data_IF_860085437568
#
_entry.id   IF_860085437568
#
_cell.length_a   1.000
_cell.length_b   1.000
_cell.length_c   1.000
_cell.angle_alpha   90.00
_cell.angle_beta   90.00
_cell.angle_gamma   90.00
#
_symmetry.space_group_name_H-M   'P 1'
#
loop_
_entity.id
_entity.type
_entity.pdbx_description
1 polymer ?
#
# COMPACT_ATOMS: atom_id res chain seq x y z
N UNK A 1 10.77 33.31 13.09
CA UNK A 1 11.80 32.44 12.11
C UNK A 1 10.67 31.29 11.83
N UNK A 2 10.78 31.18 10.51
CA UNK A 2 9.59 30.37 9.86
C UNK A 2 9.90 28.80 10.66
N UNK A 3 8.43 28.54 11.05
CA UNK A 3 7.95 27.22 11.58
C UNK A 3 8.27 26.03 10.79
N UNK A 4 8.55 24.91 11.42
CA UNK A 4 9.00 23.43 10.84
C UNK A 4 7.56 23.25 10.06
N UNK A 5 7.90 22.23 8.78
CA UNK A 5 6.67 21.75 8.39
C UNK A 5 6.86 20.08 8.50
N UNK A 6 6.23 19.22 9.22
CA UNK A 6 6.45 18.04 9.29
C UNK A 6 5.33 17.20 8.85
N UNK A 7 6.02 16.69 7.96
CA UNK A 7 4.60 15.39 6.52
C UNK A 7 4.99 14.62 7.36
N UNK A 8 3.78 13.58 7.57
CA UNK A 8 3.59 12.50 8.25
C UNK A 8 2.89 11.88 7.17
N UNK A 9 3.83 10.46 6.42
CA UNK A 9 3.09 9.42 5.81
C UNK A 9 2.50 8.51 6.19
N UNK A 10 1.09 8.42 5.63
CA UNK A 10 0.48 7.20 6.21
C UNK A 10 -0.40 6.35 5.60
N UNK A 11 0.01 4.99 5.78
CA UNK A 11 -0.65 3.52 4.81
C UNK A 11 0.56 2.73 4.96
N UNK A 12 -0.14 1.22 4.31
CA UNK A 12 0.91 0.20 4.68
C UNK A 12 2.03 0.42 4.06
N UNK A 13 2.55 -0.60 3.84
CA UNK A 13 3.69 -1.30 3.10
C UNK A 13 3.59 -1.25 2.00
N UNK A 14 4.08 -0.91 1.36
CA UNK A 14 3.99 -0.93 -0.73
C UNK A 14 3.11 -0.27 -1.10
N UNK A 15 2.60 0.68 -0.61
CA UNK A 15 1.51 2.02 -1.40
C UNK A 15 1.99 2.77 -1.71
N UNK A 16 3.11 3.23 -1.99
CA UNK A 16 4.42 4.00 -2.88
C UNK A 16 4.53 5.03 -2.12
N UNK A 17 4.53 4.94 -0.74
CA UNK A 17 5.22 6.05 0.40
C UNK A 17 6.80 6.39 -0.95
N UNK A 18 7.36 5.26 -0.60
CA UNK A 18 8.96 5.98 -0.61
C UNK A 18 8.94 6.52 -2.36
N UNK A 19 8.19 6.24 -3.16
CA UNK A 19 7.64 6.59 -4.39
C UNK A 19 7.38 7.91 -4.38
N UNK A 20 6.66 8.50 -3.15
CA UNK A 20 6.25 9.80 -3.23
C UNK A 20 7.43 10.86 -2.73
N UNK A 21 8.44 10.32 -1.42
CA UNK A 21 9.43 11.11 -1.21
C UNK A 21 9.96 11.06 -2.05
N UNK A 22 10.81 10.56 -2.97
CA UNK A 22 11.64 10.69 -4.23
C UNK A 22 11.04 11.73 -5.27
N UNK A 23 9.93 11.78 -5.43
CA UNK A 23 8.96 12.78 -6.01
C UNK A 23 8.79 14.26 -5.40
N UNK A 24 8.90 13.75 -4.33
CA UNK A 24 8.72 15.19 -3.64
C UNK A 24 10.44 16.10 -3.10
N UNK A 25 10.13 17.47 -2.48
CA UNK A 25 11.25 17.97 -1.94
C UNK A 25 11.24 17.82 -0.58
N UNK A 26 11.60 17.19 0.04
CA UNK A 26 11.96 17.22 1.49
C UNK A 26 13.84 17.92 2.42
N UNK A 27 13.61 18.78 2.97
CA UNK A 27 14.96 18.52 3.30
C UNK A 27 15.61 17.69 4.22
N UNK A 28 14.81 16.65 4.98
CA UNK A 28 15.45 15.31 5.68
C UNK A 28 14.29 14.35 6.11
N UNK A 29 14.30 13.18 6.06
CA UNK A 29 13.51 12.24 5.68
C UNK A 29 14.11 11.27 7.13
N UNK A 30 12.61 11.00 7.80
CA UNK A 30 12.80 9.94 8.80
C UNK A 30 12.36 8.84 8.25
N UNK A 31 12.97 7.74 8.04
CA UNK A 31 12.53 6.21 7.35
C UNK A 31 13.63 5.41 8.44
N UNK A 32 12.44 4.83 8.92
CA UNK A 32 13.36 3.36 9.39
C UNK A 32 13.58 2.38 8.33
N UNK A 33 13.23 1.91 6.84
CA UNK A 33 13.80 1.49 6.61
C UNK A 33 14.63 1.74 5.71
N UNK A 34 15.25 2.96 5.55
CA UNK A 34 16.47 2.98 5.26
C UNK A 34 17.76 3.05 5.94
N UNK A 35 17.65 3.20 7.08
CA UNK A 35 17.81 2.85 8.76
C UNK A 35 18.17 1.49 8.78
N UNK A 36 17.21 -0.06 8.57
CA UNK A 36 17.17 -1.17 8.46
C UNK A 36 18.23 -1.26 7.35
N UNK A 37 17.98 -0.85 5.94
CA UNK A 37 19.09 -1.11 5.08
C UNK A 37 20.49 -1.12 5.26
N UNK A 38 20.59 0.37 6.09
CA UNK A 38 21.91 0.32 6.54
C UNK A 38 22.61 -0.81 7.19
N UNK A 39 21.67 -1.05 8.10
CA UNK A 39 22.36 -2.18 9.20
C UNK A 39 22.63 -3.76 8.40
N UNK A 40 21.17 -3.68 7.69
CA UNK A 40 21.05 -5.23 6.87
C UNK A 40 22.67 -5.05 6.07
N UNK A 41 22.91 -4.15 5.51
CA UNK A 41 24.57 -4.60 4.67
C UNK A 41 25.83 -4.36 5.19
N UNK A 42 25.94 -3.31 6.78
CA UNK A 42 26.73 -3.62 7.73
C UNK A 42 26.80 -4.43 8.02
N UNK A 43 25.68 -5.77 8.42
CA UNK A 43 26.07 -6.79 9.06
C UNK A 43 25.98 -8.07 7.92
N UNK A 44 25.39 -8.02 7.05
CA UNK A 44 25.54 -8.80 5.77
C UNK A 44 24.36 -9.46 6.37
N UNK A 45 23.19 -9.61 6.29
CA UNK A 45 22.04 -9.80 6.74
C UNK A 45 20.87 -9.63 5.75
N UNK A 46 19.88 -10.47 5.39
CA UNK A 46 18.96 -10.08 4.50
C UNK A 46 17.77 -9.04 5.34
N UNK A 47 16.95 -8.63 4.63
CA UNK A 47 15.59 -7.82 5.25
C UNK A 47 15.16 -8.67 6.27
N UNK A 48 14.53 -10.25 5.80
CA UNK A 48 13.95 -10.98 6.14
C UNK A 48 14.72 -11.76 7.89
N UNK A 49 15.99 -11.75 7.58
CA UNK A 49 16.68 -12.10 9.04
C UNK A 49 16.55 -10.91 10.16
N UNK A 50 16.84 -9.51 9.41
CA UNK A 50 16.88 -8.65 10.67
C UNK A 50 15.38 -8.75 11.10
N UNK A 51 14.21 -8.99 10.80
CA UNK A 51 12.79 -9.11 11.25
C UNK A 51 12.67 -10.35 12.04
N UNK A 52 13.10 -11.48 12.01
CA UNK A 52 13.05 -12.52 12.58
C UNK A 52 14.35 -12.59 13.65
N UNK A 53 15.01 -11.45 14.17
CA UNK A 53 15.56 -11.04 15.31
C UNK A 53 14.68 -10.54 16.33
N UNK A 54 14.94 -11.14 17.51
CA UNK A 54 14.64 -10.56 18.82
C UNK A 54 15.14 -9.15 19.16
N UNK A 55 13.12 -8.59 19.90
CA UNK A 55 13.37 -7.34 20.18
C UNK A 55 14.89 -6.74 20.85
N UNK A 56 15.16 -7.37 21.71
CA UNK A 56 16.58 -7.31 22.47
C UNK A 56 17.55 -7.60 21.70
N UNK A 57 17.88 -8.00 20.34
CA UNK A 57 19.43 -8.77 19.65
C UNK A 57 19.77 -7.14 19.74
N UNK A 58 21.70 -7.40 19.48
CA UNK A 58 22.14 -5.78 19.49
C UNK A 58 22.10 -5.55 18.37
N UNK A 59 21.79 -5.88 17.15
CA UNK A 59 21.37 -5.29 15.71
C UNK A 59 20.35 -4.63 16.07
N UNK A 60 19.03 -5.04 16.59
CA UNK A 60 17.80 -3.88 16.38
C UNK A 60 17.66 -2.79 17.87
N UNK A 61 18.86 -3.17 18.77
CA UNK A 61 19.15 -2.33 19.60
C UNK A 61 19.92 -1.07 18.82
N UNK A 62 20.86 -0.90 18.18
CA UNK A 62 21.71 -0.18 17.19
C UNK A 62 20.46 0.22 16.16
N UNK A 63 19.53 0.20 16.35
CA UNK A 63 18.48 0.23 14.63
C UNK A 63 17.85 1.32 15.29
N UNK A 64 17.29 0.87 16.93
CA UNK A 64 16.38 2.11 17.52
C UNK A 64 17.65 3.27 17.85
N UNK A 65 18.55 2.92 18.25
CA UNK A 65 19.61 4.22 18.54
C UNK A 65 19.84 4.65 17.21
N UNK A 66 20.19 4.41 15.72
CA UNK A 66 20.38 4.96 14.61
C UNK A 66 19.10 5.95 14.43
N UNK A 67 17.56 5.54 14.51
CA UNK A 67 16.45 5.86 14.58
C UNK A 67 16.24 7.28 15.14
N UNK A 68 16.47 6.61 16.89
CA UNK A 68 16.87 7.58 17.55
C UNK A 68 17.33 9.38 17.31
N UNK A 69 18.89 9.09 16.63
CA UNK A 69 19.79 9.77 16.10
C UNK A 69 18.97 10.65 14.95
N UNK A 70 18.95 10.04 13.85
CA UNK A 70 18.09 10.23 13.13
C UNK A 70 16.90 11.32 12.73
N UNK A 71 15.74 11.25 14.32
CA UNK A 71 14.87 12.04 14.59
C UNK A 71 15.57 13.31 15.28
N UNK A 72 16.51 13.16 16.05
CA UNK A 72 17.08 14.39 16.75
C UNK A 72 17.91 15.16 15.86
N UNK A 73 18.57 15.00 14.39
CA UNK A 73 19.35 15.51 13.36
C UNK A 73 18.18 16.14 12.54
N UNK A 74 16.95 15.44 12.67
CA UNK A 74 15.47 16.30 11.85
C UNK A 74 15.43 17.76 12.40
N UNK A 75 15.45 17.91 13.47
CA UNK A 75 15.35 19.06 14.14
C UNK A 75 15.85 20.11 13.53
N UNK A 76 16.81 19.93 13.13
CA UNK A 76 18.00 21.01 12.26
C UNK A 76 17.35 21.43 11.06
N UNK A 77 15.95 21.04 10.69
CA UNK A 77 15.87 21.13 8.96
C UNK A 77 14.41 21.55 9.27
N UNK A 78 13.58 22.39 8.05
CA UNK A 78 12.83 23.08 7.93
C UNK A 78 11.56 22.22 7.53
N UNK A 79 11.83 21.60 6.00
CA UNK A 79 10.75 20.54 5.90
C UNK A 79 11.14 19.32 6.34
N UNK A 80 10.69 18.61 6.53
CA UNK A 80 10.79 17.27 7.33
C UNK A 80 9.30 16.03 6.97
N UNK A 81 9.85 15.01 6.61
CA UNK A 81 8.78 13.89 6.27
C UNK A 81 9.21 12.60 6.99
N UNK A 82 8.32 12.11 7.81
CA UNK A 82 8.53 10.97 8.17
C UNK A 82 7.75 9.88 7.57
N UNK A 83 8.46 8.71 6.62
CA UNK A 83 8.72 7.89 6.15
C UNK A 83 8.45 6.67 6.63
N UNK A 84 7.15 6.32 7.20
CA UNK A 84 6.69 5.07 8.40
C UNK A 84 5.22 5.00 7.84
N UNK A 85 4.78 3.91 8.09
CA UNK A 85 3.45 2.85 8.32
C UNK A 85 2.36 3.94 8.95
N UNK A 86 3.01 4.40 9.92
CA UNK A 86 1.96 5.33 11.06
C UNK A 86 0.05 5.01 10.75
N UNK A 87 0.09 3.37 11.47
CA UNK A 87 -0.70 3.19 11.01
C UNK A 87 -2.34 3.38 12.19
N UNK A 88 -1.14 3.44 13.11
CA UNK A 88 -1.96 3.84 14.80
C UNK A 88 -1.83 5.44 14.92
N UNK A 89 -3.23 5.86 15.98
CA UNK A 89 -3.27 7.52 16.33
C UNK A 89 -1.83 7.31 17.17
N UNK A 90 -1.83 6.38 18.26
CA UNK A 90 -1.12 6.09 19.18
C UNK A 90 0.20 6.46 18.61
N UNK A 91 0.55 6.12 17.38
CA UNK A 91 1.92 6.14 16.38
C UNK A 91 2.35 7.14 16.44
N UNK A 92 1.78 7.94 15.75
CA UNK A 92 1.00 9.44 15.00
C UNK A 92 1.47 10.43 16.24
N UNK A 93 0.75 10.06 17.54
CA UNK A 93 0.79 10.70 18.40
C UNK A 93 1.96 10.91 19.03
N UNK A 94 3.46 10.37 18.90
CA UNK A 94 4.70 10.53 19.16
C UNK A 94 5.15 11.25 18.33
N UNK A 95 4.70 11.61 16.80
CA UNK A 95 5.94 12.33 16.22
C UNK A 95 5.58 13.95 16.77
N UNK A 96 4.34 14.01 17.23
CA UNK A 96 4.15 15.20 17.55
C UNK A 96 4.95 15.96 18.49
N UNK A 97 5.32 15.06 20.02
CA UNK A 97 6.03 15.27 20.88
C UNK A 97 7.56 15.49 20.47
N UNK A 98 7.70 15.14 18.86
CA UNK A 98 9.24 15.64 18.74
C UNK A 98 9.43 17.07 18.08
N UNK A 99 8.32 17.92 17.76
CA UNK A 99 8.10 18.92 17.25
C UNK A 99 6.53 19.87 17.54
N UNK A 100 7.47 20.27 18.82
CA UNK A 100 5.79 20.72 19.20
C UNK A 100 5.49 22.12 18.90
N UNK A 101 6.34 22.69 18.17
CA UNK A 101 5.82 24.35 17.32
C UNK A 101 5.82 24.13 16.01
N UNK A 102 5.61 22.62 15.77
CA UNK A 102 5.78 22.78 14.15
C UNK A 102 4.22 22.34 13.23
N UNK A 103 3.77 22.90 12.08
CA UNK A 103 2.92 22.41 11.14
C UNK A 103 3.09 21.14 10.79
N UNK A 104 1.80 20.54 10.84
CA UNK A 104 1.74 19.10 10.67
C UNK A 104 1.21 18.78 9.44
N UNK A 105 1.46 18.27 8.26
CA UNK A 105 1.10 17.84 7.22
C UNK A 105 0.29 16.13 7.25
N UNK A 106 -0.70 15.26 7.19
CA UNK A 106 -1.11 13.84 6.74
C UNK A 106 -1.24 13.69 5.31
N UNK A 107 -0.20 13.18 4.70
CA UNK A 107 -0.37 12.37 3.76
C UNK A 107 -0.97 10.67 3.98
N UNK A 108 -2.51 10.63 3.66
CA UNK A 108 -3.30 9.48 3.70
C UNK A 108 -2.92 8.39 2.07
N UNK A 109 -2.26 7.67 2.01
CA UNK A 109 -2.43 6.46 1.14
C UNK A 109 -3.64 5.72 1.24
N UNK A 110 -4.28 5.87 0.16
CA UNK A 110 -5.31 5.14 -0.09
C UNK A 110 -5.24 3.78 -0.40
N UNK A 111 -5.77 2.87 0.33
CA UNK A 111 -5.32 1.15 0.32
C UNK A 111 -6.64 0.25 0.31
N UNK A 112 -7.83 0.79 0.78
CA UNK A 112 -8.88 0.47 1.05
C UNK A 112 -9.48 -0.04 0.18
N UNK A 113 -10.04 -1.23 -0.53
CA UNK A 113 -10.40 -1.67 -2.06
C UNK A 113 -9.35 -2.00 -2.52
N UNK A 114 -7.97 -1.93 -2.27
CA UNK A 114 -6.84 -1.87 -3.75
C UNK A 114 -5.82 -3.16 -2.46
N UNK A 115 -6.06 -3.59 -1.40
CA UNK A 115 -5.68 -4.52 -0.82
C UNK A 115 -4.75 -5.52 -2.13
N UNK A 116 -5.74 -6.05 -2.41
CA UNK A 116 -5.14 -7.00 -3.77
C UNK A 116 -4.03 -6.85 -4.03
N UNK A 117 -4.11 -5.48 -4.53
CA UNK A 117 -2.68 -5.11 -5.99
C UNK A 117 -1.58 -4.71 -4.91
N UNK A 118 -2.08 -3.98 -3.81
CA UNK A 118 -0.94 -4.32 -2.56
C UNK A 118 0.08 -5.04 -2.25
N UNK A 119 -0.84 -6.41 -2.12
CA UNK A 119 -0.28 -7.55 -2.07
C UNK A 119 0.83 -8.03 -3.21
N UNK A 120 0.37 -7.90 -4.50
CA UNK A 120 0.64 -8.06 -5.80
C UNK A 120 2.03 -7.25 -5.57
N UNK A 121 1.64 -6.30 -5.82
CA UNK A 121 2.93 -5.15 -5.90
C UNK A 121 3.99 -5.29 -4.67
N UNK A 122 3.71 -5.82 -3.66
CA UNK A 122 4.78 -6.25 -2.75
C UNK A 122 5.43 -7.52 -2.94
N UNK A 123 4.98 -8.98 -3.39
CA UNK A 123 5.39 -9.72 -4.39
C UNK A 123 6.54 -9.24 -5.51
N UNK A 124 5.73 -8.25 -6.37
CA UNK A 124 6.67 -7.70 -7.23
C UNK A 124 8.41 -7.18 -7.11
N UNK A 125 8.14 -6.63 -6.01
CA UNK A 125 8.79 -5.68 -5.07
C UNK A 125 9.90 -6.49 -4.42
N UNK A 126 9.31 -7.74 -4.08
CA UNK A 126 10.46 -8.93 -3.56
C UNK A 126 11.77 -9.58 -4.32
N UNK A 127 10.77 -9.98 -5.24
CA UNK A 127 11.38 -10.50 -6.67
C UNK A 127 12.73 -9.65 -7.30
N UNK A 128 12.35 -8.00 -7.39
CA UNK A 128 13.29 -6.81 -7.85
C UNK A 128 14.24 -6.59 -6.71
N UNK A 129 14.11 -6.25 -5.44
CA UNK A 129 14.66 -5.76 -4.49
C UNK A 129 15.55 -6.42 -3.09
N UNK A 130 14.32 -7.88 -3.04
CA UNK A 130 14.74 -8.73 -2.29
C UNK A 130 14.01 -8.13 -0.90
N UNK A 131 13.07 -7.51 -0.76
CA UNK A 131 12.52 -6.81 0.43
C UNK A 131 11.55 -7.50 0.74
N UNK A 132 11.67 -8.80 1.44
CA UNK A 132 10.38 -9.63 1.59
C UNK A 132 9.59 -9.00 2.56
N UNK A 133 8.31 -9.07 3.13
CA UNK A 133 7.19 -8.67 3.75
C UNK A 133 6.33 -9.77 3.76
N UNK A 134 6.32 -10.67 4.79
CA UNK A 134 5.29 -11.66 4.67
C UNK A 134 3.75 -10.87 4.42
N UNK A 135 3.02 -12.08 3.71
CA UNK A 135 1.27 -11.86 2.99
C UNK A 135 0.69 -11.37 4.78
N UNK A 136 0.38 -11.83 5.57
CA UNK A 136 -0.05 -11.98 7.02
C UNK A 136 0.37 -10.64 7.98
N UNK A 137 1.47 -10.03 7.16
CA UNK A 137 2.36 -8.82 7.99
C UNK A 137 1.90 -7.92 7.30
N UNK A 138 1.40 -7.94 5.96
CA UNK A 138 0.80 -7.09 5.32
C UNK A 138 -1.20 -6.86 5.44
N UNK A 139 -1.37 -7.78 5.92
CA UNK A 139 -2.83 -8.00 6.06
C UNK A 139 -2.97 -7.29 7.57
N UNK A 140 -1.89 -8.05 8.57
CA UNK A 140 -2.22 -7.47 10.13
C UNK A 140 -1.75 -5.72 9.74
N UNK A 141 -1.31 -5.43 8.77
CA UNK A 141 -0.89 -3.60 8.86
C UNK A 141 -2.66 -3.28 8.18
N UNK A 142 -3.05 -3.49 7.26
CA UNK A 142 -3.89 -3.44 6.92
C UNK A 142 -5.48 -3.18 8.23
N UNK A 143 -5.47 -4.42 8.84
CA UNK A 143 -6.65 -4.49 10.08
C UNK A 143 -5.89 -3.35 11.51
N UNK A 144 -4.82 -2.83 11.72
CA UNK A 144 -4.79 -1.67 12.11
C UNK A 144 -4.91 -0.58 11.67
N UNK A 145 -5.36 -0.21 10.63
CA UNK A 145 -4.99 0.82 10.22
C UNK A 145 -6.26 1.92 11.08
N UNK A 146 -6.01 2.89 12.18
CA UNK A 146 -6.69 3.64 12.12
C UNK A 146 -7.02 5.12 11.01
N UNK A 147 -8.22 5.47 11.12
CA UNK A 147 -8.74 6.65 10.59
C UNK A 147 -7.77 8.07 10.61
N UNK A 148 -6.75 8.35 9.73
CA UNK A 148 -6.34 10.00 10.04
C UNK A 148 -7.52 10.55 10.56
N UNK A 149 -7.36 11.82 11.47
CA UNK A 149 -8.11 13.06 11.54
C UNK A 149 -7.45 14.54 11.98
N UNK A 150 -8.11 15.56 12.19
CA UNK A 150 -7.83 16.73 12.15
C UNK A 150 -7.78 16.72 13.86
N UNK A 151 -8.69 16.01 14.34
CA UNK A 151 -8.37 15.90 16.01
C UNK A 151 -6.95 15.18 16.44
N UNK A 152 -6.32 14.47 16.07
CA UNK A 152 -5.08 14.11 16.48
C UNK A 152 -4.01 15.56 16.58
N UNK A 153 -4.38 16.34 15.69
CA UNK A 153 -3.60 17.97 15.85
C UNK A 153 -2.96 17.92 14.20
N UNK A 154 -3.60 17.24 13.41
CA UNK A 154 -2.79 17.59 11.73
C UNK A 154 -3.45 19.25 11.26
N UNK A 155 -2.53 20.34 10.84
CA UNK A 155 -3.27 21.59 10.26
C UNK A 155 -3.74 21.00 9.19
N UNK A 156 -3.42 19.80 7.92
CA UNK A 156 -3.77 19.67 7.05
C UNK A 156 -4.00 18.16 6.66
N UNK A 157 -4.96 17.21 5.88
CA UNK A 157 -4.82 16.27 5.78
C UNK A 157 -5.29 16.15 4.26
N UNK A 158 -3.97 15.54 3.15
CA UNK A 158 -4.18 15.13 1.73
C UNK A 158 -4.49 13.98 1.76
N UNK A 159 -5.13 13.37 0.72
CA UNK A 159 -4.86 11.46 0.44
C UNK A 159 -4.44 11.46 -1.16
N UNK A 160 -3.57 10.62 -1.18
CA UNK A 160 -2.55 9.87 -2.34
C UNK A 160 -3.36 8.17 -2.48
N UNK A 161 -3.70 8.44 -3.74
CA UNK A 161 -4.12 7.61 -4.22
C UNK A 161 -3.01 6.27 -4.01
N UNK A 162 -3.28 4.69 -3.39
CA UNK A 162 -2.04 3.81 -3.78
C UNK A 162 -2.25 3.50 -4.68
N UNK A 163 -0.77 3.51 -5.37
CA UNK A 163 -0.94 2.42 -6.98
C UNK A 163 -1.76 3.34 -8.02
N UNK A 164 -1.17 3.68 -9.10
CA UNK A 164 -1.46 3.94 -10.22
C UNK A 164 -2.78 3.07 -10.94
N UNK A 165 -3.67 3.88 -11.58
CA UNK A 165 -4.72 2.89 -12.01
C UNK A 165 -4.43 1.20 -12.37
N UNK A 166 -4.84 0.59 -12.06
CA UNK A 166 -4.29 -0.86 -12.01
C UNK A 166 -5.03 -1.39 -13.15
N UNK A 167 -3.98 -2.87 -13.74
CA UNK A 167 -4.74 -3.80 -14.60
C UNK A 167 -4.67 -4.80 -14.14
N UNK A 168 -5.85 -5.41 -14.46
CA UNK A 168 -6.16 -6.97 -13.77
C UNK A 168 -6.19 -7.53 -15.32
N UNK A 169 -5.22 -8.20 -15.71
CA UNK A 169 -5.10 -9.05 -17.01
C UNK A 169 -5.66 -10.21 -16.26
N UNK A 170 -6.64 -10.56 -16.72
CA UNK A 170 -7.25 -12.21 -16.46
C UNK A 170 -6.83 -13.27 -17.07
N UNK A 171 -6.03 -13.69 -18.21
CA UNK A 171 -4.92 -14.77 -19.03
C UNK A 171 -3.61 -15.03 -17.74
N UNK A 172 -3.32 -13.53 -17.17
CA UNK A 172 -2.24 -13.49 -16.21
C UNK A 172 -2.74 -14.22 -14.98
N UNK A 173 -3.67 -14.35 -14.75
CA UNK A 173 -4.41 -14.78 -13.35
C UNK A 173 -4.86 -16.13 -13.35
N UNK A 174 -4.02 -16.77 -14.75
CA UNK A 174 -4.97 -18.11 -14.88
C UNK A 174 -6.30 -18.61 -15.21
N UNK A 175 -7.08 -17.46 -15.03
CA UNK A 175 -8.53 -17.44 -16.01
C UNK A 175 -8.21 -18.04 -17.71
N UNK A 176 -8.98 -19.64 -17.71
CA UNK A 176 -8.94 -20.04 -19.23
C UNK A 176 -10.02 -19.35 -20.06
N UNK A 177 -9.66 -18.13 -20.82
CA UNK A 177 -10.46 -17.70 -21.98
C UNK A 177 -10.70 -18.59 -22.87
N UNK A 178 -9.99 -19.63 -23.70
CA UNK A 178 -9.79 -20.11 -24.59
C UNK A 178 -10.67 -22.12 -24.84
N UNK A 179 -10.88 -21.98 -23.23
CA UNK A 179 -11.82 -23.47 -22.58
C UNK A 179 -12.37 -23.97 -23.80
N UNK A 180 -12.18 -24.95 -24.45
CA UNK A 180 -12.46 -25.11 -25.65
C UNK A 180 -14.37 -26.29 -25.70
N UNK A 181 -14.31 -26.24 -24.58
CA UNK A 181 -15.55 -27.02 -24.11
C UNK A 181 -16.65 -26.56 -23.35
N UNK A 182 -16.59 -25.20 -23.47
CA UNK A 182 -17.70 -24.14 -23.11
C UNK A 182 -18.44 -23.41 -24.44
N UNK A 183 -19.42 -23.58 -23.82
CA UNK A 183 -20.26 -22.35 -24.43
C UNK A 183 -20.16 -20.81 -24.54
N UNK A 184 -20.60 -20.14 -25.09
CA UNK A 184 -20.96 -18.64 -24.84
C UNK A 184 -21.62 -18.36 -23.00
N UNK A 185 -22.53 -19.00 -22.94
CA UNK A 185 -22.59 -18.46 -21.20
C UNK A 185 -21.95 -19.76 -20.45
N UNK A 186 -21.30 -20.37 -20.43
CA UNK A 186 -20.77 -20.84 -19.95
C UNK A 186 -19.58 -20.51 -19.79
N UNK A 187 -18.85 -19.72 -20.45
CA UNK A 187 -17.83 -18.89 -20.34
C UNK A 187 -18.02 -18.13 -19.34
N UNK A 188 -18.95 -16.85 -19.58
CA UNK A 188 -19.44 -15.52 -19.05
C UNK A 188 -20.00 -16.07 -17.30
N UNK A 189 -20.24 -17.71 -17.43
CA UNK A 189 -20.39 -18.05 -15.58
C UNK A 189 -19.08 -18.61 -15.15
N UNK A 190 -18.17 -19.18 -16.46
CA UNK A 190 -17.22 -19.05 -15.70
C UNK A 190 -16.23 -18.24 -14.79
N UNK A 191 -16.25 -17.01 -15.85
CA UNK A 191 -15.53 -15.47 -15.57
C UNK A 191 -16.10 -15.22 -14.43
N UNK A 192 -17.20 -15.37 -13.83
CA UNK A 192 -17.97 -14.98 -12.77
C UNK A 192 -17.31 -15.33 -11.74
N UNK A 193 -17.82 -16.48 -11.36
CA UNK A 193 -17.36 -18.14 -10.46
C UNK A 193 -15.39 -17.77 -10.03
N UNK A 194 -14.74 -17.70 -11.15
CA UNK A 194 -13.08 -17.10 -11.33
C UNK A 194 -13.30 -15.88 -10.46
N UNK A 195 -14.05 -14.84 -10.68
CA UNK A 195 -13.93 -13.79 -9.82
C UNK A 195 -14.76 -13.51 -8.67
N UNK A 196 -15.86 -14.00 -8.61
CA UNK A 196 -15.92 -14.53 -7.36
C UNK A 196 -15.39 -15.74 -6.19
N UNK A 197 -14.44 -16.26 -6.40
CA UNK A 197 -13.26 -16.88 -5.71
C UNK A 197 -12.24 -16.02 -5.56
N UNK A 198 -11.68 -15.59 -6.46
CA UNK A 198 -10.21 -15.00 -6.86
C UNK A 198 -10.38 -13.68 -6.08
N UNK A 199 -11.33 -12.54 -6.72
CA UNK A 199 -11.37 -11.02 -6.64
C UNK A 199 -13.12 -11.17 -5.89
N UNK A 200 -12.73 -11.19 -4.42
CA UNK A 200 -14.35 -11.09 -3.81
C UNK A 200 -14.49 -9.68 -4.00
N UNK A 201 -13.76 -8.57 -3.57
CA UNK A 201 -13.64 -6.87 -4.02
C UNK A 201 -14.17 -6.61 -5.02
N UNK A 202 -14.20 -7.34 -5.84
CA UNK A 202 -14.83 -7.20 -7.38
C UNK A 202 -16.20 -7.54 -7.34
N UNK A 203 -16.41 -8.48 -6.65
CA UNK A 203 -17.89 -9.34 -6.82
C UNK A 203 -18.50 -8.52 -5.91
N UNK A 204 -18.09 -7.97 -4.55
CA UNK A 204 -19.10 -7.06 -3.88
C UNK A 204 -19.30 -5.74 -4.14
N UNK A 205 -19.34 -5.37 -5.34
CA UNK A 205 -19.30 -4.03 -6.42
C UNK A 205 -21.14 -4.07 -6.17
N UNK A 206 -21.46 -2.79 -5.79
CA UNK A 206 -22.66 -2.51 -6.42
C UNK A 206 -23.11 -2.46 -7.82
N UNK A 207 -23.54 -3.10 -8.77
CA UNK A 207 -24.38 -3.40 -10.27
C UNK A 207 -23.20 -4.72 -10.54
N UNK A 208 -22.66 -5.44 -9.87
CA UNK A 208 -21.92 -6.74 -9.94
C UNK A 208 -22.34 -7.76 -10.87
N UNK A 209 -23.84 -8.05 -10.18
CA UNK A 209 -24.52 -9.35 -10.81
C UNK A 209 -25.02 -8.68 -11.53
N UNK A 210 -25.57 -7.64 -12.10
CA UNK A 210 -26.30 -6.64 -13.50
C UNK A 210 -24.90 -6.93 -14.55
N UNK A 211 -24.03 -7.04 -14.50
CA UNK A 211 -23.31 -6.86 -15.75
C UNK A 211 -23.01 -8.68 -16.24
N UNK A 212 -23.16 -9.21 -15.35
CA UNK A 212 -23.48 -10.89 -15.87
C UNK A 212 -24.60 -11.15 -16.51
N UNK A 213 -25.41 -10.65 -15.94
CA UNK A 213 -27.28 -10.63 -15.99
C UNK A 213 -27.24 -10.10 -17.62
N UNK A 214 -26.76 -9.19 -17.57
CA UNK A 214 -27.02 -8.21 -19.21
C UNK A 214 -26.37 -8.72 -20.20
N UNK A 215 -24.99 -9.44 -19.64
CA UNK A 215 -24.18 -10.15 -20.88
C UNK A 215 -24.05 -11.61 -20.64
N UNK A 216 -24.93 -12.32 -20.45
CA UNK A 216 -25.26 -14.10 -20.07
C UNK A 216 -24.22 -14.71 -21.11
N UNK A 217 -24.54 -14.19 -22.70
CA UNK A 217 -23.35 -14.87 -24.07
C UNK A 217 -22.91 -13.81 -24.13
N UNK A 218 -21.99 -12.96 -23.48
CA UNK A 218 -20.77 -11.72 -24.43
C UNK A 218 -19.98 -12.11 -23.35
N UNK A 219 -18.95 -12.93 -23.17
CA UNK A 219 -17.27 -12.17 -22.45
C UNK A 219 -17.01 -11.05 -22.35
N UNK A 220 -16.69 -10.57 -23.87
CA UNK A 220 -16.26 -9.23 -23.97
C UNK A 220 -17.05 -8.35 -23.84
N UNK A 221 -18.07 -8.42 -23.75
CA UNK A 221 -19.45 -7.43 -23.34
C UNK A 221 -19.25 -7.27 -21.53
N UNK A 222 -19.27 -8.34 -21.00
CA UNK A 222 -19.29 -8.71 -19.62
C UNK A 222 -17.81 -8.52 -19.14
N UNK A 223 -16.42 -8.54 -19.75
CA UNK A 223 -15.37 -8.02 -19.47
C UNK A 223 -15.56 -6.15 -19.29
N UNK A 224 -15.85 -5.60 -20.47
CA UNK A 224 -16.20 -4.21 -20.99
C UNK A 224 -16.64 -3.44 -19.50
N UNK A 225 -18.09 -4.56 -19.86
CA UNK A 225 -19.13 -3.64 -18.68
C UNK A 225 -18.20 -3.92 -17.37
N UNK A 226 -17.66 -4.63 -16.85
CA UNK A 226 -16.91 -5.75 -15.72
C UNK A 226 -15.87 -4.64 -15.33
N UNK A 227 -14.88 -3.88 -16.18
CA UNK A 227 -13.90 -2.95 -16.76
C UNK A 227 -14.79 -1.35 -16.05
N UNK A 228 -15.54 -0.76 -16.61
CA UNK A 228 -16.07 0.12 -16.40
C UNK A 228 -16.64 0.40 -15.21
N UNK A 229 -17.51 -0.74 -14.56
CA UNK A 229 -18.04 -0.60 -13.54
C UNK A 229 -16.13 -0.64 -12.82
N UNK A 230 -15.32 -1.64 -12.29
CA UNK A 230 -14.36 -1.67 -11.44
C UNK A 230 -13.20 -0.42 -11.65
N UNK A 231 -13.63 0.38 -12.83
CA UNK A 231 -12.38 1.78 -13.31
C UNK A 231 -13.57 3.14 -11.88
N UNK A 232 -14.68 2.46 -12.35
CA UNK A 232 -15.51 4.25 -11.03
C UNK A 232 -15.45 3.65 -9.83
N UNK A 233 -14.81 2.36 -8.99
CA UNK A 233 -15.06 2.05 -8.03
C UNK A 233 -13.79 1.64 -7.08
N UNK A 234 -13.11 1.13 -8.06
CA UNK A 234 -11.29 0.73 -7.44
C UNK A 234 -10.60 1.09 -8.56
N UNK A 235 -10.56 2.07 -9.40
CA UNK A 235 -9.35 2.31 -10.39
C UNK A 235 -8.90 1.39 -11.07
N UNK A 236 -9.42 0.36 -11.41
CA UNK A 236 -9.04 -0.76 -11.59
C UNK A 236 -9.58 -1.19 -13.43
N UNK A 237 -8.63 -1.33 -13.84
CA UNK A 237 -9.29 -1.84 -15.51
C UNK A 237 -9.28 -3.41 -15.59
N UNK A 238 -10.21 -4.30 -15.99
CA UNK A 238 -9.73 -5.39 -16.22
C UNK A 238 -10.27 -5.58 -17.77
N UNK A 239 -9.10 -6.67 -17.96
CA UNK A 239 -8.76 -7.18 -19.28
C UNK A 239 -8.62 -8.63 -19.68
N UNK A 240 -9.59 -8.87 -20.58
CA UNK A 240 -9.03 -10.00 -21.34
C UNK A 240 -7.94 -10.19 -22.54
N UNK A 241 -6.76 -10.90 -22.42
CA UNK A 241 -5.86 -10.55 -23.74
C UNK A 241 -6.17 -12.11 -24.52
#
# INVERSE_FOLDING_TARGET
>A
MTKQQVTVLIGPACTGKSTFVQRSKFDYVVSSDDIVEKIINDHNLTYREFFELEFNHPIRREQRSLFFKSVQESKKYKNIVWDLTNLTKANRQKIFKHYPNAEFHAIEFVFKNKEYFILKTCRERYQETGKFIPEDTLKAMFDKYEPVSRLEGFDTISREEALPASVLILDDEDFDIHAPHLNAAEHVKSLKEFLDSYFPYISDLDGYDDVFKENEYSILCAVHDLSALTMKHHNLYVVLM
#
